data_IF_762634439292
#
_entry.id   IF_762634439292
#
_cell.length_a   1.000
_cell.length_b   1.000
_cell.length_c   1.000
_cell.angle_alpha   90.00
_cell.angle_beta   90.00
_cell.angle_gamma   90.00
#
_symmetry.space_group_name_H-M   'P 1'
#
loop_
_entity.id
_entity.type
_entity.pdbx_description
1 polymer ?
#
# COMPACT_ATOMS: atom_id res chain seq x y z
N UNK A 1 -17.18 -61.78 42.24
CA UNK A 1 -16.69 -60.54 42.10
C UNK A 1 -16.00 -59.71 43.01
N UNK A 2 -15.24 -58.61 42.16
CA UNK A 2 -14.53 -57.68 42.86
C UNK A 2 -13.68 -56.51 42.11
N UNK A 3 -13.72 -55.61 42.14
CA UNK A 3 -13.80 -54.40 41.42
C UNK A 3 -12.47 -54.31 40.30
N UNK A 4 -12.90 -53.05 39.32
CA UNK A 4 -11.60 -52.44 38.69
C UNK A 4 -11.63 -51.22 39.16
N UNK A 5 -10.00 -51.16 39.35
CA UNK A 5 -10.27 -49.24 39.87
C UNK A 5 -8.95 -48.92 38.62
N UNK A 6 -9.60 -48.32 38.03
CA UNK A 6 -8.98 -47.00 36.63
C UNK A 6 -8.39 -45.96 37.62
N UNK A 7 -6.96 -45.81 37.63
CA UNK A 7 -5.88 -44.85 38.31
C UNK A 7 -6.10 -43.73 37.40
N UNK A 8 -6.85 -43.06 37.92
CA UNK A 8 -6.94 -41.31 36.73
C UNK A 8 -5.86 -41.03 36.98
N UNK A 9 -5.79 -40.53 36.15
CA UNK A 9 -4.13 -39.56 35.71
C UNK A 9 -4.36 -38.05 36.18
N UNK A 10 -3.77 -37.65 36.76
CA UNK A 10 -3.60 -36.24 37.29
C UNK A 10 -2.54 -35.23 36.24
N UNK A 11 -2.79 -34.57 35.84
CA UNK A 11 -2.22 -33.48 35.15
C UNK A 11 -1.44 -32.84 35.95
N UNK A 12 0.48 -33.15 36.06
CA UNK A 12 0.67 -32.38 37.11
C UNK A 12 1.49 -30.98 36.64
N UNK A 13 1.44 -29.91 37.64
CA UNK A 13 1.43 -28.75 37.10
C UNK A 13 2.68 -28.23 36.44
N UNK A 14 3.77 -29.22 36.14
CA UNK A 14 4.87 -29.10 35.68
C UNK A 14 4.59 -29.25 33.82
N UNK A 15 2.92 -29.98 33.94
CA UNK A 15 2.91 -30.37 32.65
C UNK A 15 2.18 -28.09 31.74
N UNK A 16 1.20 -28.21 32.45
CA UNK A 16 0.74 -26.27 32.36
C UNK A 16 1.57 -25.59 32.74
N UNK A 17 2.55 -25.65 32.94
CA UNK A 17 3.41 -24.49 33.07
C UNK A 17 4.33 -24.19 31.60
N UNK A 18 4.36 -25.67 30.61
CA UNK A 18 5.29 -25.64 29.15
C UNK A 18 3.88 -25.39 28.07
N UNK A 19 3.22 -25.52 28.36
CA UNK A 19 1.68 -25.12 27.31
C UNK A 19 1.34 -23.40 27.65
N UNK A 20 1.87 -22.38 28.73
CA UNK A 20 2.03 -21.62 28.56
C UNK A 20 3.06 -20.78 28.13
N UNK A 21 4.02 -21.06 27.30
CA UNK A 21 5.58 -20.96 26.49
C UNK A 21 4.87 -20.94 25.45
N UNK A 22 3.82 -21.23 24.64
CA UNK A 22 2.92 -20.84 23.44
C UNK A 22 2.55 -19.54 23.53
N UNK A 23 3.38 -18.68 23.82
CA UNK A 23 2.31 -17.24 24.29
C UNK A 23 2.65 -16.88 22.46
N UNK A 24 2.10 -17.20 21.13
CA UNK A 24 1.86 -16.55 19.96
C UNK A 24 2.31 -15.02 19.82
N UNK A 25 3.54 -15.21 19.31
CA UNK A 25 4.15 -13.40 19.15
C UNK A 25 3.22 -13.53 18.03
N UNK A 26 2.12 -12.45 17.89
CA UNK A 26 1.30 -11.77 16.99
C UNK A 26 2.46 -10.70 16.53
N UNK A 27 2.60 -10.92 15.67
CA UNK A 27 3.60 -9.90 14.70
C UNK A 27 2.68 -8.46 14.78
N UNK A 28 2.29 -7.73 15.52
CA UNK A 28 1.06 -6.59 16.19
C UNK A 28 1.64 -5.96 13.93
N UNK A 29 1.39 -6.60 12.64
CA UNK A 29 1.29 -5.39 11.47
C UNK A 29 0.82 -4.45 12.27
N UNK A 30 1.17 -3.35 12.08
CA UNK A 30 0.44 -1.65 12.04
C UNK A 30 -0.15 -1.68 10.49
N UNK A 31 -1.53 -1.76 10.68
CA UNK A 31 -1.89 -1.72 8.63
C UNK A 31 -1.04 -0.82 8.03
N UNK A 32 -0.61 -0.91 6.60
CA UNK A 32 0.37 -0.13 5.82
C UNK A 32 -0.79 0.83 5.62
N UNK A 33 0.18 1.44 5.60
CA UNK A 33 -0.35 3.00 5.06
C UNK A 33 -1.11 3.23 3.50
N UNK A 34 -2.17 3.40 3.42
CA UNK A 34 -2.43 3.21 1.75
C UNK A 34 -1.53 3.95 0.91
N UNK A 35 -0.99 4.97 1.34
CA UNK A 35 0.58 5.61 0.69
C UNK A 35 1.50 4.52 0.22
N UNK A 36 1.70 3.96 1.60
CA UNK A 36 2.99 3.08 1.43
C UNK A 36 2.77 1.91 0.54
N UNK A 37 1.71 1.73 0.81
CA UNK A 37 0.64 0.64 -0.33
C UNK A 37 0.74 0.88 -2.24
N UNK A 38 0.27 2.23 -2.58
CA UNK A 38 0.54 2.81 -3.57
C UNK A 38 2.23 2.74 -3.74
N UNK A 39 2.98 3.43 -2.76
CA UNK A 39 4.51 3.35 -3.11
C UNK A 39 5.21 2.00 -3.92
N UNK A 40 4.36 0.90 -3.36
CA UNK A 40 5.35 -0.80 -3.33
C UNK A 40 4.72 -0.50 -4.60
N UNK A 41 3.16 -0.36 -5.13
CA UNK A 41 2.41 -0.67 -6.66
C UNK A 41 3.56 0.36 -7.62
N UNK A 42 3.86 1.68 -7.58
CA UNK A 42 4.75 2.20 -8.31
C UNK A 42 5.69 1.84 -8.93
N UNK A 43 6.61 1.15 -8.40
CA UNK A 43 7.55 0.23 -8.07
C UNK A 43 7.64 -0.81 -9.17
N UNK A 44 6.50 -1.36 -8.87
CA UNK A 44 6.48 -2.66 -9.88
C UNK A 44 5.60 -2.02 -11.34
N UNK A 45 5.71 -0.73 -11.37
CA UNK A 45 5.14 -0.13 -12.61
C UNK A 45 3.51 -0.63 -13.43
N UNK A 46 2.74 -1.75 -11.90
CA UNK A 46 1.59 -1.83 -12.44
C UNK A 46 0.22 -0.93 -12.58
N UNK A 47 0.13 -0.53 -14.11
CA UNK A 47 -1.15 0.65 -13.50
C UNK A 47 -2.28 0.41 -13.93
N UNK A 48 -2.69 -1.49 -13.72
CA UNK A 48 -4.00 -2.36 -13.27
C UNK A 48 -3.72 -2.19 -12.05
N UNK A 49 -2.85 -2.45 -10.94
CA UNK A 49 -2.45 -2.88 -9.57
C UNK A 49 -3.22 -1.20 -9.09
N UNK A 50 -2.49 0.25 -10.02
CA UNK A 50 -2.27 1.40 -9.58
C UNK A 50 -3.99 2.20 -9.70
N UNK A 51 -4.19 1.65 -10.68
CA UNK A 51 -5.79 1.77 -11.07
C UNK A 51 -7.04 1.13 -9.15
N UNK A 52 -6.58 0.32 -9.23
CA UNK A 52 -7.20 0.01 -8.16
C UNK A 52 -7.82 0.82 -6.51
N UNK A 53 -7.01 1.51 -6.51
CA UNK A 53 -6.65 2.72 -5.65
C UNK A 53 -7.16 3.88 -6.22
N UNK A 54 -7.55 4.32 -7.30
CA UNK A 54 -7.75 5.49 -7.84
C UNK A 54 -9.22 5.53 -7.72
N UNK A 55 -9.69 6.92 -7.41
CA UNK A 55 -11.18 7.41 -7.37
C UNK A 55 -11.86 7.43 -8.68
N UNK A 56 -13.34 7.24 -8.85
CA UNK A 56 -14.25 6.85 -9.87
C UNK A 56 -13.87 8.42 -10.71
N UNK A 57 -13.39 9.00 -10.05
CA UNK A 57 -12.77 10.39 -11.05
C UNK A 57 -11.48 11.07 -10.16
N UNK A 58 -10.33 10.95 -11.34
CA UNK A 58 -9.09 11.90 -11.08
C UNK A 58 -8.41 12.95 -11.92
N UNK A 59 -7.73 13.81 -10.81
CA UNK A 59 -7.38 15.02 -11.67
C UNK A 59 -5.88 14.24 -11.71
N UNK A 60 -5.64 14.08 -13.14
CA UNK A 60 -3.91 14.04 -13.79
C UNK A 60 -3.37 14.22 -14.57
N UNK A 61 -2.27 15.14 -13.95
CA UNK A 61 -1.54 15.89 -14.48
C UNK A 61 0.27 14.60 -14.96
N UNK A 62 0.35 14.64 -16.29
CA UNK A 62 1.23 14.11 -16.66
C UNK A 62 2.24 15.07 -17.56
N UNK A 63 3.22 15.05 -17.24
CA UNK A 63 4.17 16.29 -17.87
C UNK A 63 3.91 17.91 -17.80
N UNK A 64 2.92 18.27 -18.28
CA UNK A 64 2.42 19.68 -18.71
C UNK A 64 1.06 19.79 -19.20
N UNK A 65 -0.12 18.27 -19.39
CA UNK A 65 -1.41 18.22 -19.32
C UNK A 65 -2.14 17.92 -18.13
N UNK A 66 -2.40 18.79 -17.61
CA UNK A 66 -3.86 18.30 -16.90
C UNK A 66 -5.18 18.11 -17.05
N UNK A 67 -5.95 17.19 -16.51
CA UNK A 67 -7.53 17.46 -16.90
C UNK A 67 -7.75 16.17 -15.80
N UNK A 68 -9.21 15.76 -15.86
CA UNK A 68 -9.80 15.12 -14.82
C UNK A 68 -10.64 14.08 -15.91
N UNK A 69 -10.27 12.94 -15.44
CA UNK A 69 -10.45 11.19 -16.03
C UNK A 69 -10.94 10.68 -15.12
N UNK A 70 -11.72 9.75 -16.01
CA UNK A 70 -12.79 8.51 -15.56
C UNK A 70 -11.00 7.80 -14.71
N UNK A 71 -11.00 6.52 -13.96
CA UNK A 71 -10.17 5.36 -13.70
C UNK A 71 -9.96 4.90 -15.02
N UNK A 72 -10.71 4.35 -15.50
CA UNK A 72 -10.62 3.76 -17.02
C UNK A 72 -9.52 4.25 -17.88
N UNK A 73 -9.70 5.82 -17.80
CA UNK A 73 -8.98 6.58 -18.65
C UNK A 73 -7.77 6.54 -18.14
N UNK A 74 -7.62 6.96 -16.74
CA UNK A 74 -6.61 6.92 -15.87
C UNK A 74 -5.30 6.22 -15.96
N UNK A 75 -6.04 4.91 -15.77
CA UNK A 75 -5.46 3.54 -16.20
C UNK A 75 -4.29 3.15 -17.37
N UNK A 76 -5.34 3.54 -18.52
CA UNK A 76 -4.53 3.45 -19.84
C UNK A 76 -3.70 4.73 -19.87
N UNK A 77 -3.57 5.66 -19.51
CA UNK A 77 -2.80 6.69 -19.65
C UNK A 77 -1.26 6.22 -18.66
N UNK A 78 -1.49 6.25 -17.78
CA UNK A 78 -0.55 5.61 -16.54
C UNK A 78 0.23 4.13 -17.31
N UNK A 79 -0.91 3.48 -18.17
CA UNK A 79 -0.16 2.03 -18.37
C UNK A 79 1.01 2.31 -19.67
N UNK A 80 0.45 3.92 -20.24
CA UNK A 80 1.07 4.50 -21.37
C UNK A 80 2.58 4.77 -21.11
N UNK A 81 2.03 5.57 -19.76
CA UNK A 81 3.42 6.11 -19.23
C UNK A 81 4.26 5.08 -18.99
N UNK A 82 4.63 4.12 -18.25
CA UNK A 82 5.13 2.88 -17.47
C UNK A 82 5.60 1.84 -18.87
N UNK A 83 4.64 1.40 -20.25
CA UNK A 83 5.55 1.13 -21.12
C UNK A 83 6.33 1.88 -21.42
N UNK A 84 6.59 3.49 -21.44
CA UNK A 84 7.41 4.79 -22.00
C UNK A 84 8.45 4.21 -21.00
N UNK A 85 8.01 4.77 -19.89
CA UNK A 85 9.15 4.98 -18.76
C UNK A 85 9.18 3.99 -17.70
N UNK A 86 9.68 2.69 -18.06
CA UNK A 86 10.04 1.90 -17.09
C UNK A 86 11.02 1.72 -15.72
N UNK A 87 9.95 1.95 -14.31
CA UNK A 87 10.54 1.80 -13.15
C UNK A 87 11.47 1.02 -12.90
N UNK A 88 12.57 1.61 -12.71
CA UNK A 88 14.13 1.03 -11.45
C UNK A 88 13.71 0.74 -10.17
N UNK A 89 13.88 2.52 -9.81
CA UNK A 89 14.23 2.76 -8.22
C UNK A 89 12.43 3.61 -7.71
N UNK A 90 12.06 3.40 -6.44
CA UNK A 90 11.10 4.65 -5.94
C UNK A 90 11.92 4.97 -4.78
N UNK A 91 11.77 6.50 -4.33
CA UNK A 91 12.67 6.91 -3.22
C UNK A 91 11.33 8.05 -2.21
N UNK A 92 10.48 7.98 -1.85
CA UNK A 92 9.74 8.33 -0.88
C UNK A 92 10.47 9.71 -0.28
N UNK A 93 9.89 10.77 -1.04
CA UNK A 93 10.61 12.49 -0.41
C UNK A 93 9.72 12.64 0.74
N UNK A 94 8.21 12.90 0.39
CA UNK A 94 7.53 13.61 1.69
C UNK A 94 6.30 12.91 1.78
N UNK A 95 5.89 12.60 3.32
CA UNK A 95 4.27 12.04 3.17
C UNK A 95 3.66 12.57 4.55
N UNK A 96 2.53 12.97 4.18
CA UNK A 96 1.56 13.61 5.30
C UNK A 96 0.68 13.12 5.24
N UNK A 97 0.31 12.26 6.72
CA UNK A 97 -0.64 11.72 7.08
C UNK A 97 -1.21 12.33 8.24
N UNK A 98 -1.12 13.11 9.11
CA UNK A 98 -1.50 13.87 10.01
C UNK A 98 -2.86 14.43 10.01
N UNK A 99 -3.87 14.50 9.21
CA UNK A 99 -5.37 14.41 9.08
C UNK A 99 -5.96 12.54 8.45
N UNK A 100 -6.83 12.55 9.50
CA UNK A 100 -7.29 11.33 9.74
C UNK A 100 -7.71 11.01 8.04
N UNK A 101 -8.55 11.56 7.05
CA UNK A 101 -8.85 11.78 5.85
C UNK A 101 -8.45 12.06 4.63
N UNK A 102 -6.75 12.36 4.61
CA UNK A 102 -6.11 12.84 4.12
C UNK A 102 -4.43 11.97 4.26
N UNK A 103 -4.24 11.68 2.66
CA UNK A 103 -2.63 11.41 2.40
C UNK A 103 -2.07 12.27 1.26
N UNK A 104 -1.18 12.76 1.45
CA UNK A 104 -0.40 13.27 0.25
C UNK A 104 1.01 12.62 0.30
N UNK A 105 1.95 12.24 -0.32
CA UNK A 105 2.84 11.75 -0.43
C UNK A 105 3.87 12.48 -1.96
N UNK A 106 5.20 12.00 -2.06
CA UNK A 106 5.83 12.88 -3.09
C UNK A 106 6.62 12.14 -3.04
N UNK A 107 6.70 11.52 -4.51
CA UNK A 107 8.22 10.15 -5.05
C UNK A 107 8.81 11.18 -5.91
N UNK A 108 10.35 10.10 -5.97
CA UNK A 108 10.86 10.07 -6.98
C UNK A 108 10.82 8.79 -7.71
N UNK A 109 10.58 8.60 -9.11
CA UNK A 109 10.64 7.48 -9.40
C UNK A 109 11.71 7.33 -10.91
N UNK A 110 12.69 7.10 -10.30
CA UNK A 110 13.70 6.69 -11.19
C UNK A 110 13.39 5.61 -12.41
N UNK A 111 13.84 5.78 -13.79
CA UNK A 111 12.86 4.92 -14.99
C UNK A 111 14.40 4.64 -15.66
N UNK A 112 13.96 4.04 -16.55
CA UNK A 112 14.87 3.66 -17.72
C UNK A 112 15.39 5.11 -18.36
N UNK A 113 14.45 5.67 -18.51
CA UNK A 113 14.62 7.17 -19.76
C UNK A 113 14.50 8.69 -18.36
N UNK A 114 14.68 8.61 -17.42
CA UNK A 114 14.93 9.94 -16.68
C UNK A 114 14.27 9.80 -15.45
N UNK A 115 14.31 10.74 -14.02
CA UNK A 115 13.70 10.74 -12.89
C UNK A 115 12.44 11.57 -12.68
N UNK A 116 11.49 11.07 -12.60
CA UNK A 116 9.84 11.91 -12.60
C UNK A 116 9.95 12.05 -11.09
N UNK A 117 9.14 12.83 -10.85
CA UNK A 117 8.49 13.45 -9.45
C UNK A 117 7.17 13.10 -9.51
N UNK A 118 6.70 12.18 -9.03
CA UNK A 118 5.19 11.62 -8.67
C UNK A 118 4.48 12.55 -7.28
N UNK A 119 3.74 13.31 -7.13
CA UNK A 119 2.89 13.89 -6.12
C UNK A 119 1.54 12.98 -6.30
N UNK A 120 0.59 12.73 -5.36
CA UNK A 120 -0.17 12.34 -5.20
C UNK A 120 -1.10 12.53 -4.10
N UNK A 121 -2.59 12.73 -4.30
CA UNK A 121 -3.29 13.46 -2.96
C UNK A 121 -4.47 12.19 -2.90
N UNK A 122 -4.89 11.26 -1.68
CA UNK A 122 -5.61 10.50 -1.53
C UNK A 122 -6.61 11.29 -0.17
N UNK A 123 -7.81 11.01 -0.48
CA UNK A 123 -9.03 11.26 0.26
C UNK A 123 -9.53 9.85 0.75
N UNK A 124 -10.37 9.62 2.51
CA UNK A 124 -11.03 8.48 2.84
C UNK A 124 -12.23 8.52 2.41
N UNK A 125 -12.80 7.82 1.92
CA UNK A 125 -14.10 7.66 1.07
C UNK A 125 -14.76 5.90 1.67
N UNK A 126 -15.53 5.99 3.03
CA UNK A 126 -15.72 5.16 3.26
C UNK A 126 -14.88 4.12 4.38
N UNK A 127 -13.59 4.40 4.65
CA UNK A 127 -12.88 3.40 5.19
C UNK A 127 -11.82 3.23 4.31
N UNK A 128 -11.81 3.85 2.92
CA UNK A 128 -11.25 3.46 1.92
C UNK A 128 -10.16 4.60 1.17
N UNK A 129 -8.79 4.55 1.40
CA UNK A 129 -8.00 5.67 0.64
C UNK A 129 -8.30 5.82 -0.61
N UNK A 130 -8.44 7.00 -1.70
CA UNK A 130 -8.79 6.69 -3.37
C UNK A 130 -7.64 7.69 -3.39
N UNK A 131 -7.14 7.47 -4.28
CA UNK A 131 -6.03 8.94 -5.11
C UNK A 131 -7.51 9.91 -5.93
N UNK A 132 -7.35 10.50 -5.41
CA UNK A 132 -8.00 12.08 -6.15
C UNK A 132 -7.50 12.65 -7.15
N UNK A 133 -5.86 13.03 -6.71
CA UNK A 133 -4.71 13.94 -7.52
C UNK A 133 -3.85 12.86 -7.91
N UNK A 134 -3.34 12.86 -8.94
CA UNK A 134 -1.34 12.43 -9.56
C UNK A 134 -1.45 13.14 -10.14
N UNK A 135 0.07 13.67 -9.73
CA UNK A 135 0.98 14.40 -10.83
C UNK A 135 1.91 13.66 -11.21
N UNK A 136 2.82 13.67 -12.41
CA UNK A 136 3.64 13.30 -13.00
C UNK A 136 4.58 14.10 -13.52
N UNK A 137 5.55 14.57 -12.69
CA UNK A 137 6.51 15.47 -13.60
C UNK A 137 7.94 15.26 -14.30
N UNK A 138 8.99 15.88 -14.67
CA UNK A 138 9.95 15.71 -15.04
C UNK A 138 10.74 16.54 -13.60
N UNK A 139 11.60 15.22 -13.00
CA UNK A 139 12.72 15.97 -11.67
C UNK A 139 13.22 16.95 -12.29
N UNK A 140 13.39 17.89 -11.38
CA UNK A 140 14.00 19.52 -11.78
C UNK A 140 15.84 18.78 -11.53
N UNK A 141 16.53 19.08 -12.16
CA UNK A 141 17.94 19.35 -11.63
C UNK A 141 18.39 19.87 -10.67
#
# INVERSE_FOLDING_TARGET
MLPSIHTRISPSFSSLLLLMLLSVNSLATTPADAADDLLALLKAGNAKEIAKSLNATVELTILTEENMYSKVQAEAILKDFFAKHQPSAVKLVHKIASNPNHRFAVVLLTTNNGIYRLSFAMKNTEGTFLVTEMRIEAAKE
#
